data_IF_431396246735
#
_entry.id   IF_431396246735
#
_cell.length_a   1.000
_cell.length_b   1.000
_cell.length_c   1.000
_cell.angle_alpha   90.00
_cell.angle_beta   90.00
_cell.angle_gamma   90.00
#
_symmetry.space_group_name_H-M   'P 1'
#
loop_
_entity.id
_entity.type
_entity.pdbx_description
1 polymer ?
#
# COMPACT_ATOMS: atom_id res chain seq x y z
N UNK A 1 13.86 -11.16 -42.05
CA UNK A 1 13.12 -9.79 -41.92
C UNK A 1 13.59 -9.01 -41.54
N UNK A 2 15.34 -8.35 -41.35
CA UNK A 2 16.00 -7.63 -41.12
C UNK A 2 15.42 -6.11 -41.52
N UNK A 3 14.62 -6.13 -42.65
CA UNK A 3 14.92 -4.63 -43.09
C UNK A 3 13.49 -4.01 -43.12
N UNK A 4 12.80 -4.47 -41.90
CA UNK A 4 11.31 -3.83 -41.53
C UNK A 4 12.23 -2.35 -40.32
N UNK A 5 12.86 -2.95 -40.06
CA UNK A 5 13.86 -2.20 -38.60
C UNK A 5 14.88 -0.89 -38.59
N UNK A 6 15.15 -1.37 -39.64
CA UNK A 6 16.34 -0.06 -39.67
C UNK A 6 16.63 0.99 -41.39
N UNK A 7 16.68 2.10 -41.37
CA UNK A 7 17.17 3.15 -40.44
C UNK A 7 16.32 3.70 -39.83
N UNK A 8 14.90 3.70 -39.68
CA UNK A 8 13.87 4.49 -39.40
C UNK A 8 13.27 4.16 -37.82
N UNK A 9 13.97 3.04 -37.02
CA UNK A 9 13.64 2.84 -35.76
C UNK A 9 14.03 4.62 -34.83
N UNK A 10 15.18 4.94 -34.97
CA UNK A 10 15.80 5.98 -33.82
C UNK A 10 14.75 7.22 -34.16
N UNK A 11 14.71 7.71 -35.41
CA UNK A 11 13.81 8.61 -36.11
C UNK A 11 12.52 8.62 -35.74
N UNK A 12 11.88 7.67 -35.79
CA UNK A 12 10.49 7.19 -35.38
C UNK A 12 10.04 7.18 -34.15
N UNK A 13 11.41 6.79 -33.15
CA UNK A 13 10.75 6.80 -31.72
C UNK A 13 10.79 8.69 -30.98
N UNK A 14 12.04 9.32 -31.92
CA UNK A 14 12.39 10.60 -31.66
C UNK A 14 10.95 11.79 -32.10
N UNK A 15 10.67 11.31 -33.21
CA UNK A 15 9.22 11.65 -33.97
C UNK A 15 7.91 11.32 -32.76
N UNK A 16 7.79 10.26 -32.43
CA UNK A 16 6.55 9.84 -31.27
C UNK A 16 7.51 10.80 -30.02
N UNK A 17 8.09 10.72 -29.82
CA UNK A 17 8.52 11.61 -28.10
C UNK A 17 8.48 13.18 -28.65
N UNK A 18 8.58 13.65 -29.85
CA UNK A 18 8.19 15.17 -30.00
C UNK A 18 7.09 15.31 -30.13
N UNK A 19 6.18 14.24 -30.70
CA UNK A 19 4.48 14.61 -30.76
C UNK A 19 3.95 14.17 -29.08
N UNK A 20 4.24 12.74 -28.59
CA UNK A 20 3.85 13.29 -27.03
C UNK A 20 4.17 14.28 -26.65
N UNK A 21 5.56 14.77 -26.62
CA UNK A 21 5.73 16.27 -25.38
C UNK A 21 4.98 17.57 -25.99
N UNK A 22 4.92 17.36 -27.33
CA UNK A 22 3.54 18.57 -27.60
C UNK A 22 2.34 18.57 -27.12
N UNK A 23 1.56 17.20 -27.07
CA UNK A 23 0.52 17.25 -26.66
C UNK A 23 0.73 17.30 -24.97
N UNK A 24 1.56 17.18 -24.33
CA UNK A 24 1.64 17.44 -23.00
C UNK A 24 1.82 18.94 -22.33
N UNK A 25 3.01 19.68 -23.31
CA UNK A 25 3.04 21.13 -23.21
C UNK A 25 1.45 21.59 -23.30
N UNK A 26 0.68 21.18 -24.69
CA UNK A 26 -0.77 22.18 -25.08
C UNK A 26 -1.90 21.47 -23.73
N UNK A 27 -1.55 20.72 -23.21
CA UNK A 27 -2.52 20.23 -21.98
C UNK A 27 -1.95 19.48 -20.41
N UNK A 28 -1.49 20.55 -19.96
CA UNK A 28 -0.27 20.25 -18.90
C UNK A 28 -1.54 19.89 -17.86
N UNK A 29 -2.58 20.58 -18.03
CA UNK A 29 -3.55 20.10 -16.44
C UNK A 29 -3.76 18.48 -16.54
N UNK A 30 -4.35 18.64 -17.71
CA UNK A 30 -4.91 16.89 -18.21
C UNK A 30 -3.76 15.97 -17.96
N UNK A 31 -3.12 16.22 -18.42
CA UNK A 31 -1.74 15.43 -18.23
C UNK A 31 -1.44 15.28 -16.94
N UNK A 32 -1.79 16.37 -15.48
CA UNK A 32 -1.35 16.02 -14.52
C UNK A 32 -2.33 15.22 -13.68
N UNK A 33 -3.30 15.56 -14.44
CA UNK A 33 -4.56 14.36 -14.33
C UNK A 33 -4.61 13.35 -14.44
N UNK A 34 -3.97 13.02 -15.44
CA UNK A 34 -3.88 11.52 -15.67
C UNK A 34 -2.75 10.98 -14.99
N UNK A 35 -1.49 11.57 -14.77
CA UNK A 35 -0.50 11.12 -13.78
C UNK A 35 -1.07 11.02 -12.07
N UNK A 36 -1.56 11.78 -12.26
CA UNK A 36 -2.27 11.60 -10.60
C UNK A 36 -3.45 10.62 -10.32
N UNK A 37 -3.99 10.40 -11.54
CA UNK A 37 -4.92 9.15 -11.39
C UNK A 37 -3.47 7.54 -11.79
N UNK A 38 -2.76 7.79 -12.10
CA UNK A 38 -1.73 7.03 -12.35
C UNK A 38 -0.97 6.47 -10.79
N UNK A 39 -0.68 7.58 -10.10
CA UNK A 39 -0.08 7.73 -8.80
C UNK A 39 -0.93 7.07 -7.95
N UNK A 40 -2.36 7.37 -7.89
CA UNK A 40 -3.44 6.94 -7.13
C UNK A 40 -3.83 5.25 -7.40
N UNK A 41 -3.76 5.03 -8.69
CA UNK A 41 -3.74 3.70 -9.00
C UNK A 41 -2.24 2.98 -8.80
N UNK A 42 -0.93 3.32 -8.62
CA UNK A 42 -0.35 2.53 -8.01
C UNK A 42 -0.16 2.87 -6.33
N UNK A 43 -0.90 3.52 -5.84
CA UNK A 43 -1.03 3.27 -4.25
C UNK A 43 -2.28 2.34 -4.06
N UNK A 44 -3.10 1.96 -5.06
CA UNK A 44 -4.51 1.16 -5.12
C UNK A 44 -4.04 -0.28 -5.46
N UNK A 45 -3.30 -1.20 -3.99
CA UNK A 45 -3.24 -2.36 -3.92
C UNK A 45 -4.31 -3.11 -4.25
N UNK A 46 -5.50 -2.82 -3.84
CA UNK A 46 -7.20 -3.31 -3.78
C UNK A 46 -8.23 -2.35 -4.86
N UNK A 47 -8.16 -2.96 -5.86
CA UNK A 47 -9.77 -3.21 -6.65
C UNK A 47 -9.52 -3.42 -8.20
N UNK A 48 -10.61 -3.21 -8.93
CA UNK A 48 -10.77 -3.40 -10.41
C UNK A 48 -9.05 -3.14 -10.44
N UNK A 49 -8.32 -3.97 -11.81
CA UNK A 49 -7.84 -3.85 -12.67
C UNK A 49 -7.88 -2.23 -12.91
N UNK A 50 -6.02 -1.71 -12.34
CA UNK A 50 -6.16 -0.36 -13.11
C UNK A 50 -5.68 0.16 -14.60
N UNK A 51 -6.30 0.08 -15.49
CA UNK A 51 -5.82 0.15 -16.34
C UNK A 51 -4.56 0.32 -17.32
N UNK A 52 -3.59 0.96 -15.80
CA UNK A 52 -1.77 1.43 -16.29
C UNK A 52 -1.39 0.15 -15.51
N UNK A 53 -1.92 -0.79 -14.22
CA UNK A 53 -1.17 -1.50 -14.31
C UNK A 53 -1.52 -3.32 -13.93
N UNK A 54 -2.89 -3.07 -14.63
CA UNK A 54 -3.43 -4.58 -14.82
C UNK A 54 -3.84 -5.23 -13.48
N UNK A 55 -4.00 -6.45 -13.06
CA UNK A 55 -4.01 -6.75 -12.13
C UNK A 55 -2.89 -6.81 -10.98
N UNK A 56 -2.66 -5.94 -10.66
CA UNK A 56 -2.11 -5.65 -9.39
C UNK A 56 -2.26 -6.43 -7.63
N UNK A 57 -3.70 -6.21 -7.36
CA UNK A 57 -4.55 -6.69 -6.38
C UNK A 57 -4.61 -7.94 -6.60
N UNK A 58 -3.65 -8.83 -5.76
CA UNK A 58 -3.81 -9.86 -4.99
C UNK A 58 -5.66 -10.51 -4.43
N UNK A 59 -6.50 -10.11 -5.65
CA UNK A 59 -7.95 -10.84 -4.97
C UNK A 59 -7.53 -12.13 -5.26
N UNK A 60 -7.13 -12.80 -4.94
CA UNK A 60 -7.10 -14.70 -4.51
C UNK A 60 -8.40 -14.54 -4.46
N UNK A 61 -8.97 -15.39 -5.74
CA UNK A 61 -10.57 -15.60 -5.83
C UNK A 61 -10.63 -16.97 -6.17
N UNK A 62 -11.06 -17.37 -5.44
CA UNK A 62 -11.10 -18.97 -6.34
C UNK A 62 -12.05 -19.06 -7.83
N UNK A 63 -12.60 -18.12 -8.43
CA UNK A 63 -12.69 -17.85 -9.62
C UNK A 63 -11.74 -17.24 -10.48
N UNK A 64 -10.72 -16.62 -9.95
CA UNK A 64 -9.32 -16.15 -10.84
C UNK A 64 -8.60 -17.05 -10.96
N UNK A 65 -8.14 -17.80 -9.67
CA UNK A 65 -7.11 -18.66 -9.18
C UNK A 65 -7.43 -20.19 -9.38
N UNK A 66 -8.58 -20.39 -9.82
CA UNK A 66 -8.75 -22.10 -9.91
C UNK A 66 -9.17 -22.71 -11.21
N UNK A 67 -8.93 -23.75 -11.81
CA UNK A 67 -9.67 -24.13 -12.88
C UNK A 67 -11.37 -24.22 -12.46
N UNK A 68 -12.37 -24.37 -13.52
CA UNK A 68 -13.93 -23.93 -12.84
C UNK A 68 -14.09 -25.56 -12.67
N UNK A 69 -13.63 -26.44 -12.72
CA UNK A 69 -13.88 -28.18 -11.72
C UNK A 69 -13.64 -27.65 -10.05
N UNK A 70 -12.71 -27.13 -9.88
CA UNK A 70 -12.34 -26.88 -8.79
C UNK A 70 -12.82 -25.35 -8.12
N UNK A 71 -13.80 -24.61 -8.57
CA UNK A 71 -14.35 -23.29 -8.31
C UNK A 71 -15.34 -23.73 -6.96
N UNK A 72 -15.68 -24.98 -6.62
CA UNK A 72 -16.91 -25.02 -5.58
C UNK A 72 -16.06 -26.32 -4.50
N UNK A 73 -15.94 -26.25 -3.62
CA UNK A 73 -15.65 -26.97 -2.37
C UNK A 73 -14.67 -26.98 -1.50
N UNK A 74 -14.14 -27.35 -0.53
CA UNK A 74 -13.10 -26.76 -0.11
C UNK A 74 -11.74 -26.25 0.10
N UNK A 75 -11.43 -26.15 -1.27
CA UNK A 75 -9.87 -25.55 -1.89
C UNK A 75 -10.59 -24.01 -2.11
N UNK A 76 -11.93 -23.66 -3.07
CA UNK A 76 -12.12 -23.05 -3.10
C UNK A 76 -12.37 -21.63 -1.80
N UNK A 77 -12.94 -22.43 -0.65
CA UNK A 77 -13.23 -21.86 0.64
C UNK A 77 -11.91 -21.24 0.95
N UNK A 78 -11.17 -22.21 1.33
CA UNK A 78 -9.92 -21.54 1.75
C UNK A 78 -9.21 -20.80 0.95
N UNK A 79 -8.84 -20.37 -0.19
CA UNK A 79 -8.53 -19.75 -1.35
C UNK A 79 -9.52 -18.61 -1.07
N UNK A 80 -10.48 -18.27 -0.74
CA UNK A 80 -11.16 -17.43 -0.70
C UNK A 80 -11.30 -16.73 0.52
N UNK A 81 -10.92 -17.48 1.66
CA UNK A 81 -10.72 -16.97 3.04
C UNK A 81 -8.90 -16.50 3.44
N UNK A 82 -8.24 -16.81 2.51
CA UNK A 82 -6.93 -15.97 1.98
C UNK A 82 -7.43 -14.83 1.21
N UNK A 83 -7.61 -14.63 0.51
CA UNK A 83 -8.41 -13.70 -0.55
C UNK A 83 -9.04 -12.49 0.66
N UNK A 84 -9.78 -12.55 1.08
CA UNK A 84 -10.03 -11.85 2.69
C UNK A 84 -9.80 -11.88 3.31
N UNK A 85 -8.70 -12.36 3.74
CA UNK A 85 -7.72 -11.83 4.90
C UNK A 85 -6.80 -11.11 4.03
N UNK A 86 -6.37 -11.60 3.16
CA UNK A 86 -5.53 -10.26 2.46
C UNK A 86 -5.71 -9.43 2.07
N UNK A 87 -7.14 -8.90 1.64
CA UNK A 87 -8.23 -7.54 1.89
C UNK A 87 -7.94 -6.95 2.82
N UNK A 88 -8.58 -7.68 4.05
CA UNK A 88 -8.20 -6.86 5.37
C UNK A 88 -7.36 -6.69 5.69
N UNK A 89 -6.04 -7.39 5.64
CA UNK A 89 -4.61 -7.05 5.98
C UNK A 89 -4.26 -5.49 5.29
N UNK A 90 -4.63 -5.49 3.70
CA UNK A 90 -4.46 -4.45 2.92
C UNK A 90 -4.71 -2.84 3.44
N UNK A 91 -6.41 -3.48 4.25
CA UNK A 91 -6.75 -2.01 4.89
C UNK A 91 -6.28 -1.80 5.98
N UNK A 92 -6.46 -2.37 6.53
CA UNK A 92 -5.41 -2.49 7.84
C UNK A 92 -3.89 -1.80 7.82
N UNK A 93 -3.31 -2.09 6.97
CA UNK A 93 -2.15 -2.06 6.72
C UNK A 93 -1.86 -0.34 6.15
N UNK A 94 -2.27 -0.19 5.18
CA UNK A 94 -2.63 1.09 4.69
C UNK A 94 -3.26 2.31 6.16
N UNK A 95 -3.94 1.78 7.03
CA UNK A 95 -4.30 2.70 8.15
C UNK A 95 -3.19 2.83 8.78
N UNK A 96 -2.56 1.79 9.52
CA UNK A 96 -1.57 1.83 9.79
C UNK A 96 0.22 2.74 9.41
N UNK A 97 0.01 2.41 8.25
CA UNK A 97 1.14 3.34 7.55
C UNK A 97 0.99 4.40 7.87
N UNK A 98 -0.89 5.12 7.61
CA UNK A 98 -1.08 6.65 7.72
C UNK A 98 -0.69 7.17 9.06
N UNK A 99 -1.24 6.41 9.94
CA UNK A 99 -0.87 6.28 11.00
C UNK A 99 0.67 6.58 11.18
N UNK A 100 1.94 5.46 11.45
CA UNK A 100 3.03 5.69 11.51
C UNK A 100 3.79 7.01 10.96
N UNK A 101 3.13 7.45 9.31
CA UNK A 101 3.58 8.45 8.87
C UNK A 101 3.71 9.59 9.58
N UNK A 102 2.21 9.79 10.51
CA UNK A 102 2.26 10.81 11.03
C UNK A 102 2.74 11.42 12.29
N UNK A 103 2.77 9.66 12.73
CA UNK A 103 3.24 9.92 13.98
C UNK A 103 4.99 9.56 14.15
N UNK A 104 5.51 9.44 13.34
CA UNK A 104 7.08 8.95 12.80
C UNK A 104 7.05 10.87 12.84
N UNK A 105 6.77 11.75 11.76
CA UNK A 105 6.74 12.75 11.26
C UNK A 105 6.55 13.49 12.44
N UNK A 106 5.80 13.67 13.96
CA UNK A 106 6.04 14.40 15.31
C UNK A 106 7.13 13.87 15.98
N UNK A 107 8.13 12.41 15.75
CA UNK A 107 8.66 11.97 16.42
C UNK A 107 9.96 12.80 16.07
N UNK A 108 10.43 12.12 14.87
CA UNK A 108 11.62 12.63 13.86
C UNK A 108 11.45 12.91 12.46
N UNK A 109 11.39 14.28 12.36
CA UNK A 109 10.75 14.81 11.26
C UNK A 109 11.49 14.33 10.01
N UNK A 110 12.95 14.51 10.89
CA UNK A 110 14.21 14.22 9.24
C UNK A 110 14.29 12.82 8.72
N UNK A 111 14.33 11.99 9.54
CA UNK A 111 14.81 10.39 9.31
C UNK A 111 13.57 9.99 8.88
N UNK A 112 12.17 10.63 8.71
CA UNK A 112 10.60 10.02 8.53
C UNK A 112 10.69 11.15 7.11
N UNK A 113 11.37 12.06 6.67
CA UNK A 113 11.41 12.93 5.38
C UNK A 113 12.13 12.14 4.54
N UNK A 114 13.50 11.60 5.15
CA UNK A 114 14.20 10.75 4.53
C UNK A 114 13.79 9.69 4.01
N UNK A 115 13.00 8.72 4.30
CA UNK A 115 12.66 7.30 4.26
C UNK A 115 10.90 8.03 3.43
N UNK A 116 10.56 9.35 3.20
CA UNK A 116 9.20 9.38 2.62
C UNK A 116 9.73 10.11 1.08
N UNK A 117 10.85 10.77 0.71
CA UNK A 117 11.38 11.06 0.24
C UNK A 117 11.80 9.76 -0.83
N UNK A 118 12.51 9.37 -0.46
CA UNK A 118 12.59 7.80 -0.87
C UNK A 118 11.82 6.72 -1.88
N UNK A 119 10.91 6.88 -0.89
CA UNK A 119 9.30 6.29 -1.11
C UNK A 119 8.92 7.09 -2.27
N UNK A 120 8.73 8.84 -2.23
CA UNK A 120 8.42 9.30 -3.22
C UNK A 120 9.00 9.68 -4.15
N UNK A 121 9.96 9.40 -4.42
CA UNK A 121 10.98 8.84 -6.04
C UNK A 121 10.61 7.75 -6.49
N UNK A 122 10.76 6.93 -5.73
CA UNK A 122 9.47 5.57 -6.58
C UNK A 122 8.23 5.28 -6.74
N UNK A 123 7.46 6.02 -6.18
CA UNK A 123 6.15 6.46 -6.62
C UNK A 123 6.08 7.61 -7.74
N UNK A 124 6.82 8.33 -8.05
CA UNK A 124 7.08 9.34 -9.03
C UNK A 124 7.50 9.03 -10.21
N UNK A 125 8.65 8.27 -9.78
CA UNK A 125 9.50 8.08 -11.10
C UNK A 125 8.68 6.57 -11.26
N UNK A 126 8.29 5.90 -10.74
CA UNK A 126 7.95 4.87 -11.21
C UNK A 126 6.43 4.89 -11.83
N UNK A 127 5.57 5.98 -11.63
CA UNK A 127 4.73 6.89 -12.59
C UNK A 127 4.97 7.59 -13.97
N UNK A 128 6.29 7.67 -13.94
CA UNK A 128 6.46 8.31 -15.55
C UNK A 128 7.31 7.30 -16.25
N UNK A 129 8.63 6.81 -15.71
CA UNK A 129 9.17 5.99 -16.44
C UNK A 129 8.87 4.04 -16.35
N UNK A 130 8.63 3.19 -15.43
CA UNK A 130 8.46 2.27 -15.16
C UNK A 130 6.93 1.84 -15.11
N UNK A 131 6.48 0.95 -16.19
CA UNK A 131 5.49 0.12 -15.90
C UNK A 131 4.88 -1.12 -15.20
N UNK A 132 6.66 -1.55 -14.96
CA UNK A 132 6.89 -3.40 -14.39
C UNK A 132 6.03 -2.88 -12.62
N UNK A 133 5.32 -3.80 -12.45
CA UNK A 133 5.23 -4.00 -10.91
C UNK A 133 6.48 -4.62 -9.73
N UNK A 134 7.64 -4.73 -10.29
CA UNK A 134 8.72 -4.98 -9.57
C UNK A 134 9.36 -3.82 -8.90
N UNK A 135 9.08 -2.35 -9.61
CA UNK A 135 9.44 -1.35 -8.90
C UNK A 135 8.92 -0.93 -8.10
N UNK A 136 7.60 -1.31 -7.64
CA UNK A 136 6.89 -0.49 -6.59
C UNK A 136 7.15 -1.67 -5.09
N UNK A 137 7.75 -2.49 -5.29
CA UNK A 137 8.51 -3.75 -4.07
C UNK A 137 9.03 -2.62 -2.57
N UNK A 138 10.39 -2.03 -3.77
CA UNK A 138 10.90 -1.08 -2.13
C UNK A 138 10.10 -0.41 -1.96
N UNK A 139 9.41 0.20 -2.48
CA UNK A 139 9.21 1.46 -1.86
C UNK A 139 7.62 0.67 -0.63
N UNK A 140 7.26 -0.50 -0.97
CA UNK A 140 6.12 -0.76 -0.30
C UNK A 140 6.83 -1.72 1.14
N UNK A 141 8.09 -2.01 0.91
CA UNK A 141 8.98 -2.22 2.04
C UNK A 141 9.79 -1.11 3.08
N UNK A 142 9.47 0.11 2.56
CA UNK A 142 10.06 1.12 3.23
C UNK A 142 8.79 1.75 3.95
N UNK A 143 7.87 1.75 3.27
CA UNK A 143 6.17 1.65 3.70
C UNK A 143 5.77 0.90 5.04
N UNK A 144 6.33 0.08 4.95
CA UNK A 144 5.96 -1.23 6.14
C UNK A 144 6.81 -0.72 7.33
N UNK A 145 7.68 0.03 7.14
CA UNK A 145 8.74 0.62 8.33
C UNK A 145 7.85 1.32 8.99
N UNK A 146 6.81 2.31 8.53
CA UNK A 146 5.91 3.09 9.14
C UNK A 146 4.75 2.63 10.04
N UNK A 147 4.06 1.16 9.25
CA UNK A 147 3.43 0.55 9.90
C UNK A 147 3.74 -0.23 11.02
N UNK A 148 4.86 -1.01 10.92
CA UNK A 148 5.65 -1.67 11.97
C UNK A 148 5.54 -0.25 13.23
N UNK A 149 6.02 0.40 13.29
CA UNK A 149 6.29 1.68 14.31
C UNK A 149 4.84 2.13 15.00
N UNK A 150 4.07 2.58 13.97
CA UNK A 150 2.33 2.59 14.08
C UNK A 150 1.97 1.00 15.58
N UNK A 151 1.92 0.16 14.78
CA UNK A 151 1.88 -1.13 15.93
C UNK A 151 2.70 -1.19 16.72
N UNK A 152 3.96 -1.10 16.81
CA UNK A 152 4.66 -0.75 18.43
C UNK A 152 3.77 0.22 19.56
N UNK A 153 3.86 1.02 18.51
CA UNK A 153 3.59 2.38 19.48
C UNK A 153 1.80 1.66 20.13
N UNK A 154 0.97 1.43 19.06
CA UNK A 154 -0.39 0.89 19.30
C UNK A 154 -0.05 -0.22 20.63
N UNK A 155 0.78 -1.26 20.16
CA UNK A 155 1.13 -1.72 21.41
C UNK A 155 1.27 -1.56 22.63
N UNK A 156 1.88 -0.42 22.91
CA UNK A 156 3.08 0.03 23.90
C UNK A 156 1.34 0.69 24.67
N UNK A 157 0.80 1.44 24.05
CA UNK A 157 -0.51 2.58 24.31
C UNK A 157 -1.74 1.07 25.06
N UNK A 158 -1.99 0.33 24.39
CA UNK A 158 -2.56 -0.77 24.60
C UNK A 158 -1.85 -1.08 26.35
N UNK A 159 -0.89 -1.83 25.84
CA UNK A 159 -0.15 -2.79 27.25
C UNK A 159 -0.23 -1.92 28.41
N UNK A 160 0.37 -0.48 28.68
CA UNK A 160 0.02 0.88 29.54
C UNK A 160 -1.19 0.60 29.61
N UNK A 161 -2.49 1.15 29.19
CA UNK A 161 -4.06 1.07 29.49
C UNK A 161 -4.14 -0.22 30.49
N UNK A 162 -3.66 -1.55 29.79
CA UNK A 162 -4.10 -2.67 30.81
C UNK A 162 -3.53 -3.01 32.20
N UNK A 163 -2.72 -2.48 32.16
CA UNK A 163 -1.67 -2.74 33.26
C UNK A 163 -2.36 -1.18 34.22
N UNK A 164 -2.95 -0.08 33.60
CA UNK A 164 -3.54 1.54 34.83
C UNK A 164 -4.81 0.07 35.32
N UNK A 165 -5.27 -0.55 34.22
CA UNK A 165 -6.75 -0.86 34.63
C UNK A 165 -6.68 -2.15 35.75
N UNK A 166 -5.45 -2.74 35.37
CA UNK A 166 -5.39 -3.75 36.43
C UNK A 166 -5.02 -3.15 38.01
N UNK A 167 -4.31 -2.47 38.10
CA UNK A 167 -4.01 -1.56 39.19
C UNK A 167 -5.12 -1.11 39.90
N UNK A 168 -6.19 -0.30 39.29
CA UNK A 168 -7.05 0.55 39.89
C UNK A 168 -8.53 -0.70 40.34
N UNK A 169 -8.36 -1.69 39.44
CA UNK A 169 -9.04 -3.01 40.02
C UNK A 169 -8.38 -3.31 41.49
N UNK A 170 -7.19 -3.56 41.38
CA UNK A 170 -6.48 -4.18 42.79
C UNK A 170 -6.51 -3.33 43.92
N UNK A 171 -6.36 -1.98 43.57
CA UNK A 171 -6.76 -1.48 44.98
C UNK A 171 -7.90 -1.42 45.47
N UNK A 172 -9.42 -1.07 44.15
CA UNK A 172 -10.68 -1.43 44.75
C UNK A 172 -11.33 -2.72 45.36
N UNK A 173 -10.56 -3.72 45.09
CA UNK A 173 -10.52 -4.97 45.88
C UNK A 173 -9.98 -5.13 47.72
N UNK A 174 -8.86 -4.14 47.47
CA UNK A 174 -8.57 -4.25 48.69
C UNK A 174 -9.08 -3.12 49.13
N UNK A 175 -9.64 -2.14 48.82
CA UNK A 175 -10.37 -0.97 49.55
C UNK A 175 -11.79 -1.92 50.41
N UNK A 176 -12.32 -2.87 49.10
CA UNK A 176 -14.00 -3.52 49.67
C UNK A 176 -13.64 -4.33 50.75
N UNK A 177 -12.12 -5.16 50.63
CA UNK A 177 -11.75 -6.07 51.80
C UNK A 177 -12.32 -6.27 53.20
N UNK A 178 -12.05 -4.80 54.37
CA UNK A 178 -12.62 -4.85 55.05
C UNK A 178 -14.16 -4.57 55.29
N UNK A 179 -15.10 -4.41 54.72
CA UNK A 179 -16.20 -4.43 54.93
C UNK A 179 -17.05 -5.75 54.64
N UNK A 180 -16.17 -6.84 54.07
CA UNK A 180 -16.97 -8.26 53.98
C UNK A 180 -16.54 -9.18 55.40
N UNK A 181 -15.76 -8.60 56.42
CA UNK A 181 -15.43 -9.43 57.86
C UNK A 181 -16.05 -8.65 58.63
N UNK A 182 -17.06 -7.64 58.27
CA UNK A 182 -18.21 -7.20 59.33
C UNK A 182 -19.44 -7.71 59.05
#
# INVERSE_FOLDING_TARGET
PLGLYWPDGVRRDRERARKSLSVIFSHPVWYAGVMMRRIWGSLNYAGEPSPFYGYTGFNVTSQKCLPQGWQAGALAFFVNLLGMAQSLWQHIALLLIGGGVLLALRRDWRASLLILTTAFYYLVVGSFMHMEIRYGLPMQALLIIFAAFAASWAFEVIRDWWKRRNAARSEDQVRKAPERQA
#
